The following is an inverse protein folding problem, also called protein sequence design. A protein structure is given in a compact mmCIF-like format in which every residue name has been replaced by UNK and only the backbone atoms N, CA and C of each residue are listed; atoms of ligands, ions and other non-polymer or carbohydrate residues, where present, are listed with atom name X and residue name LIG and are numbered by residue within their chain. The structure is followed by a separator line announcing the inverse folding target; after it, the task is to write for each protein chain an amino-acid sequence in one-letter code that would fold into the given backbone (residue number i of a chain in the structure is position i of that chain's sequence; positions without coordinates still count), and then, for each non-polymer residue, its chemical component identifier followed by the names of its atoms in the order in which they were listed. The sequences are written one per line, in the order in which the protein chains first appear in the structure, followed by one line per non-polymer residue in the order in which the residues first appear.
data_IF_470346124282
#
_entry.id   IF_470346124282
#
_cell.length_a   1.000
_cell.length_b   1.000
_cell.length_c   1.000
_cell.angle_alpha   90.00
_cell.angle_beta   90.00
_cell.angle_gamma   90.00
#
_symmetry.space_group_name_H-M   'P 1'
#
loop_
_entity.id
_entity.type
_entity.pdbx_description
1 polymer ?
#
# COMPACT_ATOMS: atom_id res chain seq x y z
N UNK A 1 -3.17 -24.28 -9.19
CA UNK A 1 -2.02 -23.51 -8.47
C UNK A 1 -1.21 -24.00 -8.99
N UNK A 2 -0.36 -22.30 -8.87
CA UNK A 2 0.96 -22.09 -9.68
C UNK A 2 2.21 -22.33 -9.14
N UNK A 3 3.32 -22.57 -9.61
CA UNK A 3 4.59 -22.99 -9.29
C UNK A 3 4.67 -22.10 -8.34
N UNK A 4 4.43 -20.39 -8.83
CA UNK A 4 5.03 -19.63 -7.78
C UNK A 4 4.23 -19.51 -6.70
N UNK A 5 3.16 -20.14 -6.19
CA UNK A 5 2.69 -20.01 -5.29
C UNK A 5 3.66 -20.53 -4.19
N UNK A 6 3.25 -19.36 -2.52
CA UNK A 6 4.45 -19.75 -1.41
C UNK A 6 3.94 -19.63 -0.53
N UNK A 7 4.02 -19.63 0.48
CA UNK A 7 3.35 -19.78 1.87
C UNK A 7 3.00 -18.05 2.14
N UNK A 8 3.92 -17.13 1.75
CA UNK A 8 3.50 -15.81 1.64
C UNK A 8 2.12 -15.41 1.14
N UNK A 9 1.87 -16.49 0.19
CA UNK A 9 0.53 -16.38 -0.48
C UNK A 9 -0.37 -16.55 -0.08
N UNK A 10 -0.38 -17.91 0.58
CA UNK A 10 -1.32 -18.24 1.59
C UNK A 10 -1.66 -17.33 3.18
N UNK A 11 -0.47 -16.81 2.90
CA UNK A 11 -0.88 -15.74 4.15
C UNK A 11 -1.22 -14.06 4.35
N UNK A 12 -1.39 -13.89 2.99
CA UNK A 12 -2.02 -12.69 1.91
C UNK A 12 -2.88 -12.65 1.70
N UNK A 13 -3.50 -14.29 1.60
CA UNK A 13 -4.22 -14.18 0.72
C UNK A 13 -4.13 -14.18 -0.77
N UNK A 14 -3.07 -13.96 -1.89
CA UNK A 14 -2.77 -13.63 -2.85
C UNK A 14 -2.33 -14.87 -3.36
N UNK A 15 -2.51 -14.80 -4.72
CA UNK A 15 -1.86 -15.99 -5.65
C UNK A 15 -0.24 -15.82 -6.08
N UNK A 16 0.05 -15.04 -6.30
CA UNK A 16 1.50 -14.53 -6.78
C UNK A 16 2.49 -14.17 -5.76
N UNK A 17 3.62 -14.38 -5.29
CA UNK A 17 4.19 -13.84 -4.32
C UNK A 17 4.82 -12.26 -4.98
N UNK A 18 3.79 -11.58 -5.04
CA UNK A 18 4.43 -9.79 -5.77
C UNK A 18 3.69 -8.75 -5.32
N UNK A 19 4.64 -8.10 -4.74
CA UNK A 19 3.38 -6.52 -4.30
C UNK A 19 3.95 -5.75 -4.70
N UNK A 20 3.17 -4.79 -5.19
CA UNK A 20 3.67 -3.41 -5.88
C UNK A 20 4.27 -2.31 -4.95
N UNK A 21 5.28 -1.79 -5.58
CA UNK A 21 6.08 -0.89 -4.31
C UNK A 21 5.18 0.66 -3.84
N UNK A 22 4.39 0.79 -2.65
CA UNK A 22 4.03 1.57 -2.08
C UNK A 22 4.39 3.32 -2.34
N UNK A 23 4.76 3.60 -3.55
CA UNK A 23 5.86 5.08 -3.36
C UNK A 23 4.61 6.28 -3.57
N UNK A 24 4.59 6.93 -2.94
CA UNK A 24 4.45 8.24 -3.50
C UNK A 24 2.60 8.35 -3.78
N UNK A 25 2.28 9.37 -5.13
CA UNK A 25 1.11 9.74 -5.54
C UNK A 25 0.97 8.28 -6.98
N UNK A 26 2.57 7.44 -7.38
CA UNK A 26 2.18 6.96 -8.54
C UNK A 26 1.65 5.56 -7.64
N UNK A 27 1.90 5.18 -6.75
CA UNK A 27 1.15 3.99 -5.95
C UNK A 27 -0.37 4.05 -5.83
N UNK A 28 -1.50 4.88 -6.67
CA UNK A 28 -2.64 5.10 -6.27
C UNK A 28 -3.81 4.16 -6.03
N UNK A 29 -5.15 5.04 -6.03
CA UNK A 29 -5.71 4.02 -5.76
C UNK A 29 -6.58 3.31 -7.24
N UNK A 30 -6.05 3.68 -8.68
CA UNK A 30 -6.13 2.99 -9.92
C UNK A 30 -5.15 2.23 -9.85
N UNK A 31 -3.90 2.15 -9.28
CA UNK A 31 -3.09 0.72 -9.94
C UNK A 31 -3.34 0.06 -9.05
N UNK A 32 -3.80 -0.06 -7.27
CA UNK A 32 -3.29 -0.93 -6.49
C UNK A 32 -4.70 -1.66 -6.32
N UNK A 33 -5.86 -1.34 -6.78
CA UNK A 33 -6.74 -2.83 -7.06
C UNK A 33 -6.38 -3.28 -8.63
N UNK A 34 -5.44 -2.86 -9.57
CA UNK A 34 -5.52 -3.66 -10.64
C UNK A 34 -4.25 -4.61 -10.27
N UNK A 35 -3.54 -4.59 -9.44
CA UNK A 35 -2.50 -5.17 -9.19
C UNK A 35 -2.73 -6.48 -8.23
N UNK A 36 -3.90 -5.70 -7.39
CA UNK A 36 -4.64 -7.29 -6.80
C UNK A 36 -5.58 -7.98 -7.63
N UNK A 37 -6.27 -7.53 -8.03
CA UNK A 37 -6.90 -8.19 -9.06
C UNK A 37 -5.92 -9.29 -10.07
N UNK A 38 -4.75 -8.83 -10.21
CA UNK A 38 -4.46 -9.13 -11.12
C UNK A 38 -3.19 -10.73 -10.46
N UNK A 39 -3.77 -10.95 -8.82
CA UNK A 39 -3.68 -11.85 -8.27
C UNK A 39 -2.31 -11.62 -7.31
N UNK A 40 -1.57 -10.62 -7.34
CA UNK A 40 -0.42 -9.64 -6.56
C UNK A 40 -1.55 -9.45 -5.39
N UNK A 41 -0.38 -8.26 -4.64
CA UNK A 41 -1.13 -7.73 -3.62
C UNK A 41 -0.53 -6.12 -4.07
N UNK A 42 -1.46 -5.23 -4.07
CA UNK A 42 -1.18 -4.10 -3.96
C UNK A 42 -1.00 -3.57 -3.29
N UNK A 43 0.17 -2.18 -3.58
CA UNK A 43 0.65 -1.74 -2.08
C UNK A 43 0.18 0.23 -1.68
N UNK A 44 -0.74 0.65 -1.35
CA UNK A 44 -1.47 1.82 -1.46
C UNK A 44 -0.25 2.67 -0.94
N UNK A 45 0.54 4.01 -1.67
CA UNK A 45 1.34 4.68 -0.83
C UNK A 45 0.28 5.66 0.18
N UNK A 46 0.86 6.03 1.21
CA UNK A 46 0.64 6.91 1.71
C UNK A 46 1.54 8.31 2.00
N UNK A 47 2.71 8.36 1.55
CA UNK A 47 3.46 9.50 1.95
C UNK A 47 3.36 11.03 1.17
N UNK A 48 3.04 11.72 1.83
CA UNK A 48 2.75 12.90 1.38
C UNK A 48 1.48 13.31 1.21
N UNK A 49 0.64 12.31 1.53
CA UNK A 49 -1.10 12.06 1.60
C UNK A 49 -1.69 12.76 2.82
N UNK A 50 -2.28 13.64 2.93
CA UNK A 50 -2.76 14.47 4.12
C UNK A 50 -3.76 13.49 4.61
N UNK A 51 -3.52 12.96 5.80
CA UNK A 51 -4.30 11.84 6.76
C UNK A 51 -5.58 12.36 6.67
N UNK A 52 -6.33 13.46 6.49
CA UNK A 52 -7.80 13.44 6.03
C UNK A 52 -8.15 12.65 4.28
N UNK A 53 -7.32 12.62 3.32
CA UNK A 53 -7.31 12.00 2.44
C UNK A 53 -6.94 10.55 2.43
N UNK A 54 -6.58 10.21 3.36
CA UNK A 54 -5.91 8.56 3.61
C UNK A 54 -7.15 7.88 3.59
N UNK A 55 -8.02 8.16 4.26
CA UNK A 55 -8.96 7.31 4.75
C UNK A 55 -10.29 7.38 2.98
N UNK A 56 -10.54 8.30 2.38
CA UNK A 56 -10.80 8.29 1.09
C UNK A 56 -9.91 7.34 0.29
N UNK A 57 -8.85 7.21 0.10
CA UNK A 57 -8.19 6.42 -0.71
C UNK A 57 -8.27 5.09 -0.75
N UNK A 58 -7.97 4.70 0.78
CA UNK A 58 -8.07 3.11 1.07
C UNK A 58 -9.83 2.64 0.57
N UNK A 59 -10.75 3.59 1.10
CA UNK A 59 -12.06 3.61 0.72
C UNK A 59 -12.49 3.40 -0.92
N UNK A 60 -11.67 4.07 -2.29
CA UNK A 60 -11.48 4.19 -3.84
C UNK A 60 -11.14 2.28 -3.90
N UNK A 61 -9.91 2.04 -3.16
CA UNK A 61 -9.69 0.75 -3.49
C UNK A 61 -10.43 -0.03 -3.44
N UNK A 62 -11.23 0.07 -1.90
CA UNK A 62 -12.22 -1.04 -1.48
C UNK A 62 -13.47 -0.88 -2.24
N UNK A 63 -13.69 -0.40 -3.60
CA UNK A 63 -15.06 -0.13 -4.46
C UNK A 63 -14.45 -0.56 -5.75
N UNK A 64 -13.12 -0.66 -5.87
CA UNK A 64 -12.55 -1.68 -6.91
C UNK A 64 -11.89 -2.89 -6.85
N UNK A 65 -11.50 -3.08 -5.83
CA UNK A 65 -11.53 -4.33 -5.45
C UNK A 65 -11.75 -5.11 -4.12
N UNK A 66 -12.23 -6.42 -4.09
CA UNK A 66 -12.61 -7.15 -2.76
C UNK A 66 -10.75 -7.70 -2.48
N UNK A 67 -10.18 -7.88 -3.15
CA UNK A 67 -8.88 -8.81 -2.76
C UNK A 67 -8.03 -7.77 -1.89
N UNK A 68 -7.06 -8.48 -1.75
CA UNK A 68 -5.91 -7.99 -0.17
C UNK A 68 -5.90 -6.77 -0.83
N UNK A 69 -5.44 -6.11 -0.26
CA UNK A 69 -3.92 -5.08 -0.40
C UNK A 69 -3.69 -4.45 0.89
N UNK A 70 -2.22 -3.78 0.51
CA UNK A 70 -1.45 -3.04 1.54
C UNK A 70 -1.29 -1.52 1.54
N UNK A 71 -0.98 -1.12 2.38
CA UNK A 71 -0.69 0.15 2.63
C UNK A 71 0.84 0.95 3.23
N UNK A 72 1.29 1.53 2.67
CA UNK A 72 2.56 1.90 3.44
C UNK A 72 2.58 3.21 3.59
N UNK A 73 3.27 3.51 4.76
CA UNK A 73 3.96 5.05 5.37
C UNK A 73 4.77 5.02 5.86
N UNK A 74 5.98 6.32 5.86
CA UNK A 74 7.41 5.84 6.21
C UNK A 74 7.37 6.75 7.30
N UNK A 75 7.98 6.18 8.30
CA UNK A 75 7.64 6.28 10.17
C UNK A 75 8.04 7.78 10.44
N UNK A 76 9.40 7.82 9.40
CA UNK A 76 9.66 9.29 9.72
C UNK A 76 8.31 10.69 9.86
N UNK A 77 7.40 10.35 8.92
CA UNK A 77 6.52 11.08 8.27
C UNK A 77 5.70 11.51 9.72
N UNK A 78 5.55 10.15 10.55
CA UNK A 78 5.26 10.42 11.61
C UNK A 78 5.83 10.71 12.90
N UNK A 79 7.08 11.46 12.97
CA UNK A 79 8.03 11.77 14.32
C UNK A 79 7.47 13.28 14.77
N UNK A 80 7.42 13.29 16.09
CA UNK A 80 7.16 14.35 16.98
C UNK A 80 6.96 15.56 15.94
N UNK A 81 5.90 16.08 16.09
CA UNK A 81 5.94 17.49 15.26
C UNK A 81 6.83 18.36 15.63
N UNK A 82 7.33 18.41 17.20
CA UNK A 82 8.12 19.28 17.72
C UNK A 82 9.99 19.10 17.34
N UNK A 83 10.03 17.79 16.52
CA UNK A 83 11.32 17.49 15.95
C UNK A 83 11.46 18.50 15.15
N UNK A 84 13.60 19.07 15.72
CA UNK A 84 13.26 20.00 14.53
C UNK A 84 14.59 19.24 13.31
N UNK A 85 14.82 20.46 12.54
CA UNK A 85 15.45 19.58 11.38
C UNK A 85 16.91 19.44 11.92
N UNK A 86 17.18 19.65 13.35
CA UNK A 86 18.67 19.21 13.62
C UNK A 86 18.74 18.23 14.22
N UNK A 87 17.29 17.57 14.81
CA UNK A 87 16.96 16.23 15.33
C UNK A 87 16.91 15.28 14.16
N UNK A 88 16.54 15.90 12.80
CA UNK A 88 16.28 15.02 11.41
C UNK A 88 17.69 14.45 10.68
N UNK A 89 18.32 15.92 11.06
CA UNK A 89 19.62 15.81 10.29
C UNK A 89 20.47 14.72 10.22
#
# INVERSE_FOLDING_TARGET
MTRLHTPLCDELGIEYPILSVGFGSSAGPELVPAVSEAGGCGVLGGRGVPPEEIEGRIARVRELTDRPFGFNMIIADFEAPDSTDEDRA
#
